data_IF_654400222550
#
_entry.id   IF_654400222550
#
_cell.length_a   1.000
_cell.length_b   1.000
_cell.length_c   1.000
_cell.angle_alpha   90.00
_cell.angle_beta   90.00
_cell.angle_gamma   90.00
#
_symmetry.space_group_name_H-M   'P 1'
#
loop_
_entity.id
_entity.type
_entity.pdbx_description
1 polymer ?
#
# COMPACT_ATOMS: atom_id res chain seq x y z
N UNK A 1 28.94 -13.85 1.25
CA UNK A 1 28.85 -13.23 1.48
C UNK A 1 28.36 -13.63 2.54
N UNK A 2 28.31 -13.16 2.60
CA UNK A 2 27.84 -13.50 3.44
C UNK A 2 27.19 -12.63 4.19
N UNK A 3 26.70 -11.86 3.94
CA UNK A 3 25.90 -11.44 3.96
C UNK A 3 24.79 -11.66 4.49
N UNK A 4 24.82 -12.69 4.83
CA UNK A 4 23.71 -12.62 5.52
C UNK A 4 23.97 -12.47 7.02
N UNK A 5 24.41 -12.02 7.69
CA UNK A 5 24.66 -11.67 9.32
C UNK A 5 23.54 -11.13 9.80
N UNK A 6 22.52 -10.14 8.35
CA UNK A 6 21.60 -9.31 9.03
C UNK A 6 20.11 -10.55 9.08
N UNK A 7 19.85 -10.48 10.30
CA UNK A 7 18.15 -11.33 10.35
C UNK A 7 17.44 -11.25 9.35
N UNK A 8 16.74 -12.77 8.92
CA UNK A 8 16.07 -12.80 7.89
C UNK A 8 15.11 -12.20 8.38
N UNK A 9 14.53 -11.03 8.66
CA UNK A 9 13.32 -10.26 8.84
C UNK A 9 12.17 -10.12 7.47
N UNK A 10 11.50 -10.27 7.48
CA UNK A 10 10.50 -9.94 6.37
C UNK A 10 9.26 -9.38 6.13
N UNK A 11 9.14 -8.00 5.84
CA UNK A 11 7.74 -8.06 6.09
C UNK A 11 6.42 -8.11 5.78
N UNK A 12 5.47 -8.68 6.43
CA UNK A 12 4.69 -9.70 6.14
C UNK A 12 3.14 -9.09 6.01
N UNK A 13 3.54 -7.89 6.51
CA UNK A 13 2.07 -7.30 6.66
C UNK A 13 1.95 -5.81 7.58
N UNK A 14 0.96 -4.86 7.68
CA UNK A 14 0.51 -4.00 8.34
C UNK A 14 -0.68 -3.54 8.64
N UNK A 15 -0.47 -3.48 9.92
CA UNK A 15 -2.07 -2.97 10.28
C UNK A 15 -2.70 -1.82 10.83
N UNK A 16 -3.63 -0.87 10.61
CA UNK A 16 -3.82 0.40 10.49
C UNK A 16 -5.13 0.20 10.84
N UNK A 17 -5.35 1.65 11.59
CA UNK A 17 -6.75 1.75 12.85
C UNK A 17 -7.52 2.29 12.68
N UNK A 18 -9.04 2.57 12.33
CA UNK A 18 -9.43 3.55 11.40
C UNK A 18 -11.17 3.77 12.85
N UNK A 19 -11.41 4.84 13.00
CA UNK A 19 -13.05 5.07 13.47
C UNK A 19 -13.76 4.35 12.54
N UNK A 20 -14.00 4.83 11.26
CA UNK A 20 -14.87 4.25 10.06
C UNK A 20 -14.44 3.03 9.40
N UNK A 21 -14.55 1.50 10.04
CA UNK A 21 -13.74 0.74 9.49
C UNK A 21 -14.54 0.18 8.14
N UNK A 22 -15.88 0.24 8.07
CA UNK A 22 -16.93 0.02 7.02
C UNK A 22 -16.65 1.04 6.00
N UNK A 23 -16.21 2.08 5.80
CA UNK A 23 -15.60 2.93 4.92
C UNK A 23 -14.40 2.99 4.45
N UNK A 24 -13.68 2.67 5.24
CA UNK A 24 -12.03 2.34 5.27
C UNK A 24 -11.98 0.82 4.22
N UNK A 25 -12.80 0.22 4.93
CA UNK A 25 -12.68 -1.54 3.98
C UNK A 25 -13.09 -1.37 2.73
N UNK A 26 -14.25 -0.04 2.19
CA UNK A 26 -15.06 -0.29 0.91
C UNK A 26 -13.60 0.78 0.10
N UNK A 27 -13.32 1.63 0.64
CA UNK A 27 -12.02 2.66 0.25
C UNK A 27 -10.88 1.00 -0.90
N UNK A 28 -10.57 0.57 0.11
CA UNK A 28 -9.00 -0.54 -0.05
C UNK A 28 -10.11 -1.48 -1.22
N UNK A 29 -11.24 -1.92 -1.25
CA UNK A 29 -11.32 -2.59 -1.49
C UNK A 29 -12.18 -2.14 -3.10
N UNK A 30 -12.72 -1.11 -3.41
CA UNK A 30 -13.26 -0.70 -4.40
C UNK A 30 -12.52 -0.02 -4.67
N UNK A 31 -11.79 1.16 -4.42
CA UNK A 31 -11.06 2.06 -4.77
C UNK A 31 -9.68 1.46 -5.21
N UNK A 32 -9.11 1.24 -4.05
CA UNK A 32 -7.45 0.60 -4.55
C UNK A 32 -7.68 -0.84 -5.20
N UNK A 33 -8.73 -1.47 -5.13
CA UNK A 33 -8.78 -2.61 -5.78
C UNK A 33 -8.26 -4.08 -5.20
N UNK A 34 -8.04 -3.71 -3.75
CA UNK A 34 -6.72 -4.79 -3.02
C UNK A 34 -8.47 -5.85 -2.91
N UNK A 35 -7.70 -7.28 -2.65
CA UNK A 35 -8.76 -8.31 -2.33
C UNK A 35 -8.92 -8.77 -1.07
N UNK A 36 -10.17 -8.68 -0.63
CA UNK A 36 -10.41 -9.08 0.82
C UNK A 36 -10.12 -10.39 1.07
N UNK A 37 -9.28 -10.87 2.01
CA UNK A 37 -8.88 -12.19 2.53
C UNK A 37 -10.05 -12.93 3.13
N UNK A 38 -10.08 -12.02 4.39
CA UNK A 38 -10.86 -12.21 5.39
C UNK A 38 -11.52 -11.06 6.13
N UNK A 39 -12.73 -11.24 7.07
CA UNK A 39 -12.85 -10.11 8.11
C UNK A 39 -13.83 -10.67 9.29
N UNK A 40 -13.95 -10.42 10.29
CA UNK A 40 -14.38 -10.12 11.36
C UNK A 40 -15.40 -8.86 11.09
N UNK A 41 -16.84 -8.68 10.91
CA UNK A 41 -17.36 -7.66 10.62
C UNK A 41 -17.48 -6.58 11.75
N UNK A 42 -17.51 -5.42 11.98
CA UNK A 42 -17.01 -4.52 12.83
C UNK A 42 -16.26 -4.62 13.43
N UNK A 43 -15.04 -5.23 13.02
CA UNK A 43 -13.86 -5.42 14.07
C UNK A 43 -12.53 -5.09 13.38
N UNK A 44 -12.75 -6.04 12.00
CA UNK A 44 -11.63 -6.24 11.26
C UNK A 44 -11.30 -6.41 9.83
N UNK A 45 -10.63 -5.87 8.91
CA UNK A 45 -11.05 -6.79 7.48
C UNK A 45 -9.49 -6.65 7.29
N UNK A 46 -8.87 -8.17 6.79
CA UNK A 46 -7.14 -8.12 6.11
C UNK A 46 -7.53 -8.32 4.48
N UNK A 47 -6.54 -8.03 3.53
CA UNK A 47 -6.91 -7.99 2.55
C UNK A 47 -5.43 -7.77 2.12
N UNK A 48 -5.13 -9.21 1.05
CA UNK A 48 -4.13 -9.34 0.33
C UNK A 48 -3.26 -8.68 -0.34
N UNK A 49 -1.90 -7.89 -0.55
CA UNK A 49 -1.35 -6.97 -0.97
C UNK A 49 -0.12 -7.55 -1.62
N UNK A 50 -0.16 -8.03 -2.82
CA UNK A 50 0.92 -8.99 -3.34
C UNK A 50 1.44 -10.44 -2.46
N UNK A 51 2.73 -10.21 -1.88
CA UNK A 51 2.84 -11.09 -1.00
C UNK A 51 2.94 -10.43 0.71
N UNK A 52 2.26 -9.43 0.80
CA UNK A 52 1.65 -8.91 2.17
C UNK A 52 0.21 -9.26 2.11
N UNK A 53 -0.20 -8.62 3.60
CA UNK A 53 -0.92 -8.04 3.97
C UNK A 53 -1.57 -7.28 4.53
N UNK A 54 -3.07 -6.18 4.46
CA UNK A 54 -2.99 -5.10 5.56
C UNK A 54 -4.46 -5.37 6.11
N UNK A 55 -3.97 -5.23 7.25
CA UNK A 55 -5.19 -5.14 7.71
C UNK A 55 -6.03 -4.31 8.38
N UNK A 56 -7.08 -3.79 8.33
CA UNK A 56 -7.90 -2.99 8.70
C UNK A 56 -8.42 -3.04 10.18
N UNK A 57 -8.21 -2.12 11.42
CA UNK A 57 -9.01 -2.83 12.37
C UNK A 57 -9.36 -1.19 12.97
N UNK A 58 -10.52 -1.46 13.79
CA UNK A 58 -11.38 -0.53 13.75
C UNK A 58 -10.43 0.31 15.51
N UNK A 59 -10.32 1.42 15.65
CA UNK A 59 -9.81 2.26 16.59
C UNK A 59 -10.08 1.81 18.14
N UNK A 60 -9.18 1.47 19.04
CA UNK A 60 -9.77 1.01 20.15
C UNK A 60 -9.56 -0.24 20.73
N UNK A 61 -9.33 -1.37 19.74
CA UNK A 61 -9.24 -2.33 19.60
C UNK A 61 -7.61 -2.84 19.79
N UNK A 62 -6.61 -1.44 19.55
CA UNK A 62 -5.65 -1.83 20.16
C UNK A 62 -5.32 -2.47 21.26
N UNK A 63 -4.29 -3.12 21.61
CA UNK A 63 -4.07 -3.36 22.60
C UNK A 63 -2.70 -2.46 23.09
N UNK A 64 -2.17 -2.15 22.14
CA UNK A 64 -0.56 -1.47 22.47
C UNK A 64 -0.71 0.04 21.54
N UNK A 65 -1.75 0.91 22.60
CA UNK A 65 -1.80 2.24 21.10
C UNK A 65 -0.09 2.71 21.40
N UNK A 66 -0.39 3.49 19.45
CA UNK A 66 0.81 4.09 18.88
C UNK A 66 0.62 5.55 18.65
N UNK A 67 1.24 6.48 18.96
CA UNK A 67 0.83 7.87 18.34
C UNK A 67 1.84 8.11 16.72
N UNK A 68 2.73 6.72 16.47
CA UNK A 68 3.03 6.95 15.51
C UNK A 68 2.12 6.66 13.83
N UNK A 69 2.86 7.50 12.68
CA UNK A 69 1.93 7.25 11.37
C UNK A 69 2.66 6.32 10.96
N UNK A 70 1.85 5.77 9.95
CA UNK A 70 1.87 4.83 8.82
C UNK A 70 1.86 5.83 7.32
N UNK A 71 2.85 5.62 6.55
CA UNK A 71 2.76 5.08 5.29
C UNK A 71 2.32 4.33 4.31
N UNK A 72 1.87 3.57 3.59
CA UNK A 72 1.79 2.34 3.22
C UNK A 72 2.48 2.82 1.41
N UNK A 73 3.26 1.95 1.39
CA UNK A 73 3.73 1.67 -0.33
C UNK A 73 3.67 0.88 -0.83
N UNK A 74 2.50 1.22 -2.07
CA UNK A 74 2.78 -0.01 -2.78
C UNK A 74 3.07 0.18 -4.27
N UNK A 75 3.45 -1.02 -5.50
CA UNK A 75 4.48 -1.09 -6.03
C UNK A 75 3.16 -1.12 -7.22
N UNK A 76 3.12 -0.54 -8.36
CA UNK A 76 1.87 -0.67 -9.31
C UNK A 76 3.11 -0.62 -10.27
N UNK A 77 2.09 -1.35 -11.82
CA UNK A 77 2.85 -2.24 -12.88
C UNK A 77 2.84 -0.55 -13.54
N UNK A 78 1.70 -0.07 -13.80
CA UNK A 78 1.61 1.50 -14.55
C UNK A 78 0.95 2.37 -13.50
N UNK A 79 1.16 3.34 -13.31
CA UNK A 79 0.65 4.50 -12.32
C UNK A 79 -0.21 5.42 -13.28
N UNK A 80 0.00 5.47 -14.39
CA UNK A 80 -1.08 6.30 -14.64
C UNK A 80 -2.64 5.79 -14.57
N UNK A 81 -2.23 4.46 -15.31
CA UNK A 81 -3.81 3.64 -15.13
C UNK A 81 -4.12 3.34 -13.65
N UNK A 82 -3.18 3.36 -13.01
CA UNK A 82 -3.89 3.11 -11.59
C UNK A 82 -4.08 4.45 -11.03
N UNK A 83 -3.77 5.58 -11.52
CA UNK A 83 -4.25 7.11 -11.51
C UNK A 83 -5.50 7.59 -11.79
N UNK A 84 -5.37 6.60 -13.26
CA UNK A 84 -7.04 6.60 -13.64
C UNK A 84 -7.91 6.05 -13.29
N UNK A 85 -7.75 4.53 -12.49
CA UNK A 85 -8.65 3.80 -11.99
C UNK A 85 -9.09 4.40 -10.71
N UNK A 86 -8.18 4.68 -9.39
CA UNK A 86 -8.34 5.21 -8.40
C UNK A 86 -8.99 6.65 -8.32
N UNK A 87 -8.86 7.65 -9.64
CA UNK A 87 -9.81 9.00 -9.93
C UNK A 87 -8.81 10.04 -9.53
N UNK A 88 -8.32 10.99 -10.36
CA UNK A 88 -7.56 11.59 -10.27
C UNK A 88 -7.87 12.55 -9.52
N UNK A 89 -8.61 13.14 -9.30
CA UNK A 89 -9.06 14.01 -7.61
C UNK A 89 -8.61 13.69 -6.90
N UNK A 90 -7.92 12.10 -6.29
CA UNK A 90 -8.31 11.68 -5.02
C UNK A 90 -6.02 11.81 -4.62
N UNK A 91 -5.69 12.82 -6.35
CA UNK A 91 -4.41 12.02 -6.14
C UNK A 91 -3.54 13.91 -5.46
N UNK A 92 -3.39 13.60 -4.43
CA UNK A 92 -2.47 14.79 -3.78
C UNK A 92 -1.70 15.67 -4.44
N UNK A 93 -0.41 14.36 -5.23
CA UNK A 93 0.51 14.87 -5.52
C UNK A 93 1.30 13.90 -6.88
N UNK A 94 1.60 14.20 -8.00
CA UNK A 94 2.20 12.84 -8.69
C UNK A 94 3.45 13.63 -9.56
N UNK A 95 4.64 13.23 -9.30
CA UNK A 95 5.66 13.48 -9.80
C UNK A 95 6.34 12.70 -10.80
N UNK A 96 6.16 12.53 -12.27
CA UNK A 96 6.25 11.76 -13.02
C UNK A 96 8.00 11.53 -12.95
N UNK A 97 8.29 10.40 -13.63
CA UNK A 97 9.83 9.63 -14.14
C UNK A 97 10.28 11.12 -14.68
N UNK A 98 11.63 11.72 -14.43
CA UNK A 98 12.60 12.32 -15.33
C UNK A 98 14.18 12.07 -14.90
N UNK A 99 15.21 12.99 -15.11
CA UNK A 99 16.31 12.71 -15.24
C UNK A 99 16.85 12.65 -13.74
N UNK A 100 16.01 13.03 -12.63
CA UNK A 100 16.18 12.84 -11.23
C UNK A 100 15.75 12.17 -10.76
N UNK A 101 14.19 11.91 -10.93
CA UNK A 101 13.09 10.90 -10.45
C UNK A 101 12.97 9.91 -11.34
N UNK A 102 14.09 8.71 -10.55
CA UNK A 102 14.08 7.55 -11.18
C UNK A 102 12.79 6.85 -11.39
N UNK A 103 11.64 7.15 -10.59
CA UNK A 103 10.56 6.25 -10.48
C UNK A 103 9.47 7.09 -10.00
N UNK A 104 8.69 7.11 -11.12
CA UNK A 104 7.34 8.00 -10.66
C UNK A 104 6.88 7.38 -9.81
N UNK A 105 5.83 8.14 -9.43
CA UNK A 105 4.99 8.30 -7.63
C UNK A 105 4.23 9.48 -7.80
N UNK A 106 2.75 8.98 -6.76
CA UNK A 106 2.10 9.61 -6.54
C UNK A 106 1.52 9.16 -4.92
N UNK A 107 1.02 10.37 -4.26
CA UNK A 107 0.85 10.18 -2.90
C UNK A 107 -1.15 10.46 -3.04
N UNK A 108 -1.68 9.64 -2.29
CA UNK A 108 -3.20 9.96 -1.73
C UNK A 108 -3.88 9.95 -0.56
N UNK A 109 -4.76 10.27 -0.40
CA UNK A 109 -4.98 9.64 1.36
C UNK A 109 -6.33 8.50 1.57
N UNK A 110 -6.46 7.61 2.09
CA UNK A 110 -7.50 6.78 2.58
C UNK A 110 -8.31 7.90 2.92
N UNK A 111 -9.77 7.16 3.11
CA UNK A 111 -10.56 7.93 4.19
C UNK A 111 -10.41 8.35 5.92
N UNK A 112 -9.34 8.20 6.11
CA UNK A 112 -9.00 8.95 7.49
C UNK A 112 -7.63 9.64 7.41
N UNK A 113 -7.03 9.75 6.19
CA UNK A 113 -5.96 10.69 5.83
C UNK A 113 -4.75 9.69 6.61
N UNK A 114 -4.74 8.31 6.07
CA UNK A 114 -3.24 7.62 6.13
C UNK A 114 -2.96 8.13 4.53
N UNK A 115 -1.20 8.54 4.52
CA UNK A 115 -1.30 8.93 3.19
C UNK A 115 -0.87 7.13 2.47
N UNK A 116 -0.81 7.07 0.86
CA UNK A 116 -0.72 6.05 0.53
C UNK A 116 0.28 6.53 -0.65
N UNK A 117 1.54 5.87 -0.56
CA UNK A 117 2.41 6.60 -2.15
C UNK A 117 2.25 5.38 -2.83
N UNK A 118 2.41 5.17 -4.05
CA UNK A 118 2.19 4.76 -5.38
C UNK A 118 3.38 4.80 -5.96
N UNK A 119 4.15 3.78 -6.26
CA UNK A 119 5.69 3.84 -7.04
C UNK A 119 5.14 2.83 -8.40
N UNK A 120 5.81 3.43 -9.32
CA UNK A 120 5.95 3.00 -10.57
C UNK A 120 6.95 1.77 -10.52
N UNK A 121 6.80 0.49 -11.16
CA UNK A 121 7.49 -0.53 -11.08
C UNK A 121 8.06 -0.56 -12.38
N UNK A 122 9.60 -0.70 -11.38
CA UNK A 122 11.23 -0.41 -12.54
C UNK A 122 10.70 -1.28 -13.17
N UNK A 123 10.91 -0.86 -14.50
CA UNK A 123 11.32 -2.13 -15.53
C UNK A 123 12.94 -1.92 -15.68
N UNK A 124 13.01 -3.22 -15.14
CA UNK A 124 14.91 -2.74 -15.49
C UNK A 124 14.63 -3.97 -16.58
N UNK A 125 16.09 -3.71 -17.03
CA UNK A 125 16.06 -4.57 -18.54
C UNK A 125 16.59 -5.57 -17.91
N UNK A 126 17.08 -5.91 -16.87
CA UNK A 126 17.31 -6.97 -16.39
C UNK A 126 16.83 -8.06 -16.43
N UNK A 127 15.95 -7.56 -16.86
CA UNK A 127 15.22 -8.44 -16.51
C UNK A 127 15.08 -9.44 -17.43
N UNK A 128 15.71 -9.91 -18.07
CA UNK A 128 15.97 -10.24 -18.58
C UNK A 128 16.57 -11.30 -18.18
N UNK A 129 16.66 -11.11 -18.03
CA UNK A 129 17.20 -12.38 -17.94
C UNK A 129 17.51 -13.01 -17.83
N UNK A 130 16.92 -12.94 -18.24
CA UNK A 130 16.54 -13.83 -17.85
C UNK A 130 16.99 -14.52 -17.97
N UNK A 131 16.77 -14.12 -18.76
CA UNK A 131 16.50 -14.90 -18.22
C UNK A 131 16.70 -15.23 -17.83
N UNK A 132 16.52 -15.42 -18.21
CA UNK A 132 16.28 -15.64 -17.58
C UNK A 132 16.48 -15.55 -18.01
#
# INVERSE_FOLDING_TARGET
MPKSKSPHLKIVGIELYFDNLTRAKKFYRDTLGLTLANETPGHHAQFSAGDAFLCLERKGAENYPSADKAVLFFEVPNLSATINSVGRKRIIRHEPKSGQNRQAWAILHDPEGHNILLLEMQHTKRRRRGTS
#
